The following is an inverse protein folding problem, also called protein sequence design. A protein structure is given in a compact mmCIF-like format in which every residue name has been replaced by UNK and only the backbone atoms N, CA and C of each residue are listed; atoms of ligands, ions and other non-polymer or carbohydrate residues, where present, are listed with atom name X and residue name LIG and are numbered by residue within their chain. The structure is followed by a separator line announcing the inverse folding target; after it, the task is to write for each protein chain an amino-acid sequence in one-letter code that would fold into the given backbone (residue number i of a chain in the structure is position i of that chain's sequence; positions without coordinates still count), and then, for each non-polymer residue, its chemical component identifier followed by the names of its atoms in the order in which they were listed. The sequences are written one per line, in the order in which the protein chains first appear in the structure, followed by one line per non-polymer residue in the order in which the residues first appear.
data_IF_799049456971
#
_entry.id   IF_799049456971
#
_cell.length_a   1.000
_cell.length_b   1.000
_cell.length_c   1.000
_cell.angle_alpha   90.00
_cell.angle_beta   90.00
_cell.angle_gamma   90.00
#
_symmetry.space_group_name_H-M   'P 1'
#
loop_
_entity.id
_entity.type
_entity.pdbx_description
1 polymer ?
#
# COMPACT_ATOMS: atom_id res chain seq x y z
N UNK A 1 19.45 29.53 27.80
CA UNK A 1 20.38 28.75 26.86
C UNK A 1 19.47 28.11 25.89
N UNK A 2 18.68 27.29 26.28
CA UNK A 2 17.41 26.39 25.40
C UNK A 2 16.48 27.17 25.11
N UNK A 3 16.23 28.13 25.34
CA UNK A 3 14.86 29.32 25.18
C UNK A 3 15.34 29.53 23.99
N UNK A 4 16.44 30.55 24.04
CA UNK A 4 17.27 31.37 23.03
C UNK A 4 17.70 30.31 21.89
N UNK A 5 17.95 28.80 22.21
CA UNK A 5 18.19 28.18 20.60
C UNK A 5 16.61 28.17 20.16
N UNK A 6 15.54 27.64 20.92
CA UNK A 6 14.50 27.57 20.33
C UNK A 6 13.69 28.81 19.31
N UNK A 7 14.13 30.12 20.21
CA UNK A 7 13.77 31.33 19.30
C UNK A 7 14.32 31.24 18.42
N UNK A 8 15.47 30.96 18.23
CA UNK A 8 16.39 31.29 17.15
C UNK A 8 16.35 30.54 15.92
N UNK A 9 16.03 29.32 16.26
CA UNK A 9 15.19 28.16 15.45
C UNK A 9 14.10 28.66 14.70
N UNK A 10 13.00 28.99 15.53
CA UNK A 10 11.98 29.77 15.20
C UNK A 10 12.27 30.91 14.41
N UNK A 11 13.01 31.51 14.73
CA UNK A 11 13.15 33.04 14.06
C UNK A 11 13.82 32.83 12.39
N UNK A 12 14.50 31.97 12.52
CA UNK A 12 14.99 31.58 11.25
C UNK A 12 14.38 30.65 10.75
N UNK A 13 13.13 29.99 10.82
CA UNK A 13 12.02 29.22 10.48
C UNK A 13 11.45 30.16 9.65
N UNK A 14 10.79 31.20 10.36
CA UNK A 14 9.53 32.16 9.81
C UNK A 14 10.63 33.27 8.44
N UNK A 15 11.96 33.72 9.01
CA UNK A 15 12.33 34.50 7.55
C UNK A 15 12.62 33.19 6.71
N UNK A 16 13.12 31.83 7.03
CA UNK A 16 13.47 30.83 5.39
C UNK A 16 11.90 30.45 4.74
N UNK A 17 10.36 30.81 5.30
CA UNK A 17 9.00 30.44 4.98
C UNK A 17 9.21 31.73 3.51
N UNK A 18 10.11 32.84 3.17
CA UNK A 18 9.73 33.63 1.93
C UNK A 18 10.85 32.93 1.13
N UNK A 19 11.50 32.00 1.38
CA UNK A 19 12.63 31.13 0.11
C UNK A 19 12.27 30.18 0.09
N UNK A 20 12.15 30.06 -1.62
CA UNK A 20 11.35 28.37 -1.73
C UNK A 20 13.25 27.57 -1.48
N UNK A 21 13.68 27.77 -2.28
CA UNK A 21 14.91 26.30 -1.76
C UNK A 21 15.98 26.39 -0.77
N UNK A 22 16.32 27.72 -0.34
CA UNK A 22 17.10 27.65 0.33
C UNK A 22 15.99 27.73 1.72
N UNK A 23 14.70 27.75 1.81
CA UNK A 23 13.92 27.88 3.18
C UNK A 23 13.91 26.01 3.21
N UNK A 24 13.98 25.25 2.30
CA UNK A 24 13.61 23.86 1.99
C UNK A 24 14.93 23.20 3.56
N UNK A 25 16.12 23.58 3.02
CA UNK A 25 17.52 23.18 3.67
C UNK A 25 17.77 24.15 4.96
N UNK A 26 16.84 25.39 5.04
CA UNK A 26 16.80 25.59 6.62
C UNK A 26 16.03 24.58 7.47
N UNK A 27 14.51 24.73 6.77
CA UNK A 27 13.21 23.95 7.52
C UNK A 27 13.98 22.59 7.71
N UNK A 28 14.56 21.72 6.93
CA UNK A 28 15.77 20.13 7.16
C UNK A 28 16.43 20.31 8.35
N UNK A 29 17.24 21.28 8.47
CA UNK A 29 18.07 21.68 9.54
C UNK A 29 18.00 21.54 10.43
N UNK A 30 16.71 22.71 11.21
CA UNK A 30 15.95 22.64 11.88
C UNK A 30 15.50 21.43 12.88
N UNK A 31 14.65 21.08 11.50
CA UNK A 31 14.08 19.39 11.67
C UNK A 31 14.48 18.67 12.27
N UNK A 32 15.91 18.61 11.91
CA UNK A 32 16.86 17.56 12.80
C UNK A 32 17.51 18.11 13.66
N UNK A 33 17.85 19.36 13.47
CA UNK A 33 18.54 19.64 15.01
C UNK A 33 17.56 19.74 16.11
N UNK A 34 16.50 19.84 15.86
CA UNK A 34 15.23 19.58 16.77
C UNK A 34 15.28 18.04 17.39
N UNK A 35 15.56 17.28 16.13
CA UNK A 35 15.24 16.00 16.92
C UNK A 35 16.13 15.50 17.54
N UNK A 36 17.40 15.85 17.23
CA UNK A 36 18.63 15.66 17.64
C UNK A 36 18.61 16.05 19.36
N UNK A 37 17.95 17.36 19.54
CA UNK A 37 17.62 17.92 21.12
C UNK A 37 16.46 17.09 21.66
N UNK A 38 15.42 16.74 21.31
CA UNK A 38 14.45 16.05 21.64
C UNK A 38 14.81 14.53 22.14
N UNK A 39 16.42 14.08 21.33
CA UNK A 39 16.42 13.02 21.68
C UNK A 39 17.63 13.12 22.83
N UNK A 40 18.20 13.77 22.85
CA UNK A 40 19.17 14.16 24.02
C UNK A 40 18.48 14.54 25.33
N UNK A 41 16.99 15.66 25.11
CA UNK A 41 16.57 15.83 26.63
C UNK A 41 15.64 15.01 26.87
N UNK A 42 15.27 13.83 25.68
CA UNK A 42 14.25 13.14 26.30
C UNK A 42 12.48 13.82 26.29
N UNK A 43 13.02 14.64 25.39
CA UNK A 43 11.35 15.68 25.18
C UNK A 43 10.55 15.17 23.95
N UNK A 44 9.32 14.85 24.83
CA UNK A 44 8.19 14.83 23.66
C UNK A 44 7.83 15.93 22.38
N UNK A 45 7.69 17.16 23.26
CA UNK A 45 7.36 18.20 22.70
C UNK A 45 7.89 18.54 21.38
N UNK A 46 9.62 18.64 21.72
CA UNK A 46 10.47 18.76 20.81
C UNK A 46 10.74 17.96 19.69
N UNK A 47 9.82 16.74 19.74
CA UNK A 47 9.86 15.89 18.77
C UNK A 47 8.36 15.88 18.25
N UNK A 48 7.22 16.76 18.46
CA UNK A 48 6.23 17.63 17.30
C UNK A 48 7.48 18.51 16.77
N UNK A 49 8.35 19.84 17.51
CA UNK A 49 8.58 20.14 16.94
C UNK A 49 9.13 20.06 15.75
N UNK A 50 10.18 19.48 15.77
CA UNK A 50 10.75 18.49 15.15
C UNK A 50 9.99 17.96 13.26
N UNK A 51 8.68 17.53 13.25
CA UNK A 51 7.77 16.70 13.08
C UNK A 51 7.43 17.71 12.39
N UNK A 52 6.76 18.92 13.08
CA UNK A 52 6.07 20.55 12.19
C UNK A 52 7.11 21.20 11.67
N UNK A 53 8.72 20.66 11.79
CA UNK A 53 9.58 21.70 10.74
C UNK A 53 9.69 21.34 9.46
N UNK A 54 9.72 19.29 9.99
CA UNK A 54 9.89 18.74 8.24
C UNK A 54 8.64 18.72 7.69
N UNK A 55 7.30 18.95 8.03
CA UNK A 55 6.18 19.32 7.29
C UNK A 55 6.23 20.72 6.64
N UNK A 56 6.89 21.55 7.12
CA UNK A 56 7.27 22.56 6.38
C UNK A 56 8.10 22.15 5.65
N UNK A 57 9.71 21.79 5.68
CA UNK A 57 10.02 21.71 4.73
C UNK A 57 9.67 20.75 3.34
N UNK A 58 8.76 19.58 3.71
CA UNK A 58 7.78 18.76 2.31
C UNK A 58 6.78 20.36 2.09
N UNK A 59 6.53 21.17 2.54
CA UNK A 59 5.21 21.83 1.93
C UNK A 59 6.30 23.05 0.69
N UNK A 60 7.31 23.50 1.46
CA UNK A 60 8.69 24.25 0.81
C UNK A 60 8.84 23.74 -0.16
N UNK A 61 9.45 22.57 -0.42
CA UNK A 61 9.80 21.74 -1.67
C UNK A 61 9.13 21.39 -2.57
N UNK A 62 7.56 21.20 -2.08
CA UNK A 62 6.41 21.11 -3.02
C UNK A 62 5.81 22.45 -3.75
N UNK A 63 6.42 23.71 -3.12
CA UNK A 63 6.10 25.05 -3.80
C UNK A 63 7.16 25.16 -4.62
N UNK A 64 8.32 24.84 -4.08
CA UNK A 64 9.64 25.25 -5.10
C UNK A 64 9.56 24.12 -6.50
N UNK A 65 8.71 23.03 -6.91
CA UNK A 65 8.24 22.70 -8.09
C UNK A 65 7.11 23.19 -8.60
N UNK A 66 7.69 23.65 -9.82
CA UNK A 66 6.22 24.39 -10.45
C UNK A 66 4.94 23.34 -10.56
N UNK A 67 5.27 22.17 -10.52
CA UNK A 67 4.07 21.34 -10.34
C UNK A 67 2.82 20.93 -8.99
N UNK A 68 2.92 21.63 -8.03
CA UNK A 68 2.98 22.12 -7.28
C UNK A 68 1.72 21.48 -6.10
N UNK A 69 0.60 22.12 -6.97
CA UNK A 69 -0.50 21.09 -6.11
C UNK A 69 -1.43 20.07 -6.36
N UNK A 70 -1.15 19.24 -7.13
CA UNK A 70 -1.58 18.01 -7.20
C UNK A 70 -0.51 16.96 -6.82
N UNK A 71 0.95 17.34 -6.32
CA UNK A 71 1.78 16.77 -5.55
C UNK A 71 1.93 16.93 -4.63
N UNK A 72 1.04 17.57 -4.21
CA UNK A 72 1.05 18.22 -2.69
C UNK A 72 0.28 17.02 -1.80
N UNK A 73 -1.06 16.12 -2.25
CA UNK A 73 -1.27 15.36 -1.39
C UNK A 73 -0.74 13.97 -1.20
N UNK A 74 0.25 13.72 -2.30
CA UNK A 74 1.05 12.64 -2.47
C UNK A 74 2.72 12.58 -1.31
N UNK A 75 2.91 13.79 -1.32
CA UNK A 75 4.06 14.18 -0.49
C UNK A 75 3.69 13.82 0.94
N UNK A 76 2.25 14.64 1.44
CA UNK A 76 2.06 14.44 2.70
C UNK A 76 1.47 12.71 2.80
N UNK A 77 1.12 11.92 1.98
CA UNK A 77 1.07 10.56 2.43
C UNK A 77 2.17 10.10 2.72
N UNK A 78 3.38 10.42 1.66
CA UNK A 78 4.76 9.61 2.40
C UNK A 78 5.24 10.13 3.42
N UNK A 79 5.55 11.59 3.60
CA UNK A 79 5.27 12.02 5.18
C UNK A 79 4.87 11.04 5.89
N UNK A 80 3.42 10.96 5.88
CA UNK A 80 2.70 10.38 7.25
C UNK A 80 3.27 8.54 7.14
N UNK A 81 3.60 8.23 6.14
CA UNK A 81 4.15 6.90 5.83
C UNK A 81 5.04 6.77 6.68
N UNK A 82 6.37 7.51 6.11
CA UNK A 82 7.59 8.08 7.07
C UNK A 82 7.33 7.73 8.22
N UNK A 83 6.60 8.78 9.34
CA UNK A 83 6.28 8.86 10.36
C UNK A 83 5.43 7.66 10.78
N UNK A 84 4.39 7.39 10.26
CA UNK A 84 3.85 5.93 10.89
C UNK A 84 5.33 4.69 11.03
N UNK A 85 6.12 4.36 9.91
CA UNK A 85 6.26 3.31 10.30
C UNK A 85 7.44 3.50 11.13
N UNK A 86 8.36 4.20 11.31
CA UNK A 86 9.02 4.99 12.58
C UNK A 86 8.48 4.74 13.84
N UNK A 87 7.24 5.57 13.87
CA UNK A 87 6.15 5.50 15.32
C UNK A 87 5.81 4.11 15.66
N UNK A 88 5.23 3.55 14.67
CA UNK A 88 4.80 2.05 14.66
C UNK A 88 5.67 1.08 14.84
N UNK A 89 7.07 1.46 14.04
CA UNK A 89 7.95 0.43 14.42
C UNK A 89 8.97 0.42 15.74
N UNK A 90 8.73 1.74 16.35
CA UNK A 90 9.41 1.77 17.43
C UNK A 90 8.99 0.63 18.83
N UNK A 91 7.27 0.92 18.47
CA UNK A 91 6.54 0.77 19.40
C UNK A 91 6.69 -0.78 19.22
N UNK A 92 6.09 -1.46 17.69
CA UNK A 92 6.52 -3.02 17.50
C UNK A 92 7.98 -3.59 18.31
N UNK A 93 9.10 -3.01 18.36
CA UNK A 93 10.21 -3.12 18.72
C UNK A 93 10.09 -3.17 20.39
N UNK A 94 9.88 -2.39 20.86
CA UNK A 94 9.33 -1.70 22.34
C UNK A 94 8.33 -3.33 22.65
N UNK A 95 7.49 -3.43 22.21
CA UNK A 95 6.36 -4.70 22.19
C UNK A 95 7.15 -6.60 22.50
N UNK A 96 8.46 -6.16 21.83
CA UNK A 96 8.94 -7.37 21.36
C UNK A 96 9.94 -7.61 22.49
N UNK A 97 10.83 -6.77 22.94
CA UNK A 97 11.54 -6.47 23.96
C UNK A 97 10.80 -7.16 25.12
N UNK A 98 10.52 -8.06 25.42
CA UNK A 98 9.71 -9.04 27.04
C UNK A 98 10.73 -9.38 28.03
N UNK A 99 11.78 -9.33 27.57
CA UNK A 99 13.21 -9.88 28.45
C UNK A 99 14.03 -9.30 29.07
N UNK A 100 13.58 -8.19 30.01
CA UNK A 100 14.29 -7.60 31.05
C UNK A 100 14.82 -6.67 30.35
N UNK A 101 15.21 -6.43 29.34
CA UNK A 101 16.11 -5.21 28.78
C UNK A 101 14.61 -3.63 27.89
N UNK A 102 14.89 -2.64 29.20
CA UNK A 102 14.30 -1.49 28.59
C UNK A 102 14.79 -0.92 27.29
N UNK A 103 13.75 -1.13 26.25
CA UNK A 103 14.21 0.35 24.97
C UNK A 103 14.86 1.30 25.58
N UNK A 104 15.77 1.58 24.95
CA UNK A 104 16.56 2.88 25.04
C UNK A 104 15.93 4.42 25.37
N UNK A 105 15.36 4.61 26.86
CA UNK A 105 14.38 6.03 27.16
C UNK A 105 13.77 6.95 25.90
N UNK A 106 15.48 7.04 25.22
CA UNK A 106 15.44 8.47 24.06
C UNK A 106 14.77 7.87 22.58
N UNK A 107 14.59 6.46 22.57
CA UNK A 107 14.08 5.96 21.08
C UNK A 107 12.53 5.74 21.49
N UNK A 108 12.21 5.73 23.00
CA UNK A 108 10.66 5.28 23.15
C UNK A 108 9.61 6.85 23.22
N UNK A 109 10.76 8.00 22.81
CA UNK A 109 10.11 9.07 22.98
C UNK A 109 9.15 9.74 21.83
N UNK A 110 9.70 9.20 20.60
CA UNK A 110 9.64 8.65 19.35
C UNK A 110 8.25 8.35 18.75
N UNK A 111 7.95 7.29 19.60
CA UNK A 111 6.87 6.60 19.30
C UNK A 111 5.78 6.90 19.17
N UNK A 112 4.82 7.78 20.31
CA UNK A 112 3.76 8.61 20.63
C UNK A 112 3.58 9.43 19.62
N UNK A 113 4.62 10.52 19.72
CA UNK A 113 4.52 11.83 18.74
C UNK A 113 4.53 11.72 17.54
N UNK A 114 5.21 10.45 16.75
CA UNK A 114 5.42 10.40 15.75
C UNK A 114 4.23 9.50 14.71
N UNK A 115 3.48 8.63 15.53
CA UNK A 115 2.24 8.12 15.37
C UNK A 115 0.78 9.11 15.57
N UNK A 116 0.92 10.28 16.36
CA UNK A 116 -0.14 11.33 16.48
C UNK A 116 -0.09 12.27 14.70
N UNK A 117 1.04 12.26 14.83
CA UNK A 117 1.33 13.25 13.02
C UNK A 117 1.17 12.38 12.18
N UNK A 118 1.54 11.26 11.75
CA UNK A 118 1.23 10.52 10.73
C UNK A 118 -0.13 10.21 11.16
N UNK A 119 -1.04 9.93 11.69
CA UNK A 119 -2.60 9.85 11.34
C UNK A 119 -3.16 11.33 11.73
N UNK A 120 -2.48 12.47 12.02
CA UNK A 120 -3.06 13.53 11.67
C UNK A 120 -2.84 13.97 10.31
N UNK A 121 -1.82 13.77 9.81
CA UNK A 121 -1.28 14.19 8.37
C UNK A 121 -2.30 13.23 7.20
N UNK A 122 -2.16 11.43 7.62
CA UNK A 122 -2.97 10.58 6.69
C UNK A 122 -4.57 11.65 6.91
N UNK A 123 -5.33 12.30 7.89
CA UNK A 123 -6.56 12.68 7.22
C UNK A 123 -6.58 13.68 6.74
N UNK A 124 -5.66 15.05 7.32
CA UNK A 124 -5.69 15.87 6.41
C UNK A 124 -5.58 15.64 4.94
N UNK A 125 -4.41 14.35 4.66
CA UNK A 125 -4.16 13.74 3.28
C UNK A 125 -5.25 13.67 2.59
N UNK A 126 -6.20 12.38 3.45
CA UNK A 126 -7.34 11.91 2.94
C UNK A 126 -8.55 12.91 2.71
N UNK A 127 -8.88 14.54 3.48
CA UNK A 127 -9.68 15.13 2.69
C UNK A 127 -8.97 16.10 1.95
N UNK A 128 -8.09 16.68 1.84
CA UNK A 128 -8.02 16.90 0.69
C UNK A 128 -7.54 16.37 -0.73
N UNK A 129 -7.35 14.74 -0.82
CA UNK A 129 -7.38 14.52 -2.25
C UNK A 129 -9.14 14.07 -2.35
N UNK A 130 -9.64 13.80 -1.05
CA UNK A 130 -11.30 13.75 -1.51
C UNK A 130 -11.75 14.55 -2.39
N UNK A 131 -11.40 16.09 -1.46
CA UNK A 131 -11.57 17.34 -2.39
C UNK A 131 -11.18 17.23 -4.01
N UNK A 132 -9.94 16.97 -4.21
CA UNK A 132 -9.01 17.16 -5.25
C UNK A 132 -9.84 16.13 -6.31
N UNK A 133 -10.25 14.61 -5.72
CA UNK A 133 -10.37 13.90 -6.27
C UNK A 133 -11.62 13.22 -6.74
N UNK A 134 -12.61 14.60 -6.86
CA UNK A 134 -13.80 13.71 -6.80
C UNK A 134 -14.62 14.34 -8.52
N UNK A 135 -13.73 14.43 -9.37
CA UNK A 135 -13.66 14.32 -10.57
C UNK A 135 -13.54 13.12 -10.78
N UNK A 136 -13.05 12.10 -10.09
CA UNK A 136 -12.57 10.91 -10.57
C UNK A 136 -14.09 10.17 -10.24
N UNK A 137 -15.15 9.83 -9.35
CA UNK A 137 -16.42 9.92 -8.99
C UNK A 137 -17.06 9.75 -10.49
N UNK A 138 -16.98 10.65 -11.15
CA UNK A 138 -18.02 11.52 -12.33
C UNK A 138 -17.07 10.86 -13.24
N UNK A 139 -16.21 10.71 -13.90
CA UNK A 139 -15.35 9.57 -14.56
C UNK A 139 -15.50 8.43 -14.69
N UNK A 140 -15.67 7.80 -13.48
CA UNK A 140 -15.94 6.38 -13.39
C UNK A 140 -17.49 6.06 -13.46
N UNK A 141 -18.63 6.80 -13.02
CA UNK A 141 -20.04 6.72 -13.01
C UNK A 141 -20.40 6.75 -14.82
N UNK A 142 -19.73 8.00 -15.30
CA UNK A 142 -19.71 7.55 -16.74
C UNK A 142 -19.19 6.26 -17.88
N UNK A 143 -17.91 6.18 -17.28
CA UNK A 143 -17.35 5.24 -17.60
C UNK A 143 -18.66 3.76 -17.46
N UNK A 144 -19.24 3.46 -15.95
CA UNK A 144 -19.78 2.42 -16.33
C UNK A 144 -20.92 2.38 -17.04
N UNK A 145 -21.59 3.80 -17.18
CA UNK A 145 -22.51 4.26 -18.69
C UNK A 145 -21.91 4.21 -20.16
N UNK A 146 -20.92 4.25 -20.30
CA UNK A 146 -20.25 3.90 -21.71
C UNK A 146 -20.08 4.77 -22.31
N UNK A 147 -19.73 5.95 -21.65
CA UNK A 147 -19.77 7.19 -22.41
C UNK A 147 -17.98 7.10 -23.45
N UNK A 148 -17.43 7.80 -23.77
CA UNK A 148 -16.17 8.35 -24.00
C UNK A 148 -15.27 8.92 -23.14
N UNK A 149 -14.52 8.44 -22.71
CA UNK A 149 -13.36 8.82 -21.51
C UNK A 149 -12.01 9.21 -21.67
N UNK A 150 -11.96 9.16 -23.31
CA UNK A 150 -10.29 9.69 -23.74
C UNK A 150 -9.77 10.97 -23.34
N UNK A 151 -10.84 11.66 -23.54
CA UNK A 151 -10.86 13.52 -23.43
C UNK A 151 -10.71 14.06 -22.05
N UNK A 152 -11.77 13.34 -20.91
CA UNK A 152 -11.84 13.81 -20.05
C UNK A 152 -11.23 13.45 -18.18
N UNK A 153 -10.07 12.55 -18.75
CA UNK A 153 -9.54 12.01 -17.58
C UNK A 153 -8.17 12.66 -17.51
N UNK A 154 -8.06 13.46 -16.40
CA UNK A 154 -6.49 14.03 -16.08
C UNK A 154 -5.67 12.87 -15.48
N UNK A 155 -4.54 12.39 -15.92
CA UNK A 155 -3.67 11.50 -15.21
C UNK A 155 -3.31 11.80 -14.50
N UNK A 156 -3.30 12.92 -14.05
CA UNK A 156 -2.18 13.50 -12.75
C UNK A 156 -3.59 13.32 -11.60
N UNK A 157 -4.45 13.49 -11.40
CA UNK A 157 -5.13 13.49 -10.67
C UNK A 157 -6.03 12.06 -10.18
N UNK A 158 -5.79 11.02 -11.18
CA UNK A 158 -6.04 9.54 -11.11
C UNK A 158 -3.95 9.17 -10.24
N UNK A 159 -3.12 9.81 -10.77
CA UNK A 159 -2.05 9.03 -9.74
C UNK A 159 -2.20 9.41 -8.33
N UNK A 160 -2.22 10.64 -8.02
CA UNK A 160 -2.25 11.65 -6.52
C UNK A 160 -3.39 10.49 -6.08
N UNK A 161 -4.48 10.12 -6.22
CA UNK A 161 -5.37 9.55 -5.75
C UNK A 161 -4.53 8.43 -5.89
N UNK A 162 -4.23 7.51 -6.45
CA UNK A 162 -3.27 6.26 -6.81
C UNK A 162 -2.45 5.91 -5.31
N UNK A 163 -1.58 7.33 -5.48
CA UNK A 163 -0.32 7.00 -4.34
C UNK A 163 -1.06 7.67 -3.29
N UNK A 164 -1.89 8.47 -2.97
CA UNK A 164 -2.58 8.43 -1.56
C UNK A 164 -2.90 7.57 -1.52
N UNK A 165 -4.07 6.34 -1.79
CA UNK A 165 -4.44 5.68 -1.19
C UNK A 165 -3.24 4.00 -0.93
N UNK A 166 -2.30 4.21 -1.78
CA UNK A 166 -1.08 3.46 -1.70
C UNK A 166 -0.90 3.55 -0.17
N UNK A 167 0.32 4.81 0.31
CA UNK A 167 0.85 5.53 1.32
C UNK A 167 -0.09 5.52 2.27
N UNK A 168 -1.05 5.60 2.47
CA UNK A 168 -1.96 5.69 3.61
C UNK A 168 -2.63 4.17 3.90
N UNK A 169 -2.69 3.42 2.99
CA UNK A 169 -2.63 2.12 3.18
C UNK A 169 -2.04 1.30 3.81
N UNK A 170 -0.59 1.43 2.94
CA UNK A 170 0.57 1.05 4.46
C UNK A 170 0.28 1.52 5.07
N UNK A 171 0.17 2.39 5.50
CA UNK A 171 0.54 3.28 7.05
C UNK A 171 -0.54 2.52 7.89
N UNK A 172 -1.71 2.36 7.47
CA UNK A 172 -2.70 1.71 8.37
C UNK A 172 -2.50 0.32 8.59
N UNK A 173 -2.11 0.00 7.29
CA UNK A 173 -1.91 -2.01 7.96
C UNK A 173 -0.80 -2.17 8.85
N UNK A 174 0.50 -0.82 8.96
CA UNK A 174 0.75 -0.80 9.99
C UNK A 174 0.49 -0.54 11.07
N UNK A 175 -0.19 0.34 11.44
CA UNK A 175 -1.50 0.90 12.67
C UNK A 175 -2.27 0.13 13.09
N UNK A 176 -3.01 -0.94 12.33
CA UNK A 176 -3.75 -2.36 12.73
C UNK A 176 -3.27 -2.95 13.31
N UNK A 177 -2.09 -3.38 12.61
CA UNK A 177 -0.90 -4.57 13.11
C UNK A 177 -0.43 -4.06 14.87
N UNK A 178 0.15 -2.99 14.95
CA UNK A 178 0.09 -2.45 16.15
C UNK A 178 -0.89 -2.77 17.53
N UNK A 179 -1.69 -1.69 16.76
CA UNK A 179 -2.91 -1.24 17.65
C UNK A 179 -4.27 -2.03 17.94
N UNK A 180 -3.89 -3.38 17.06
CA UNK A 180 -4.94 -4.05 17.15
C UNK A 180 -6.71 -3.91 16.36
N UNK A 181 -6.85 -2.30 15.52
CA UNK A 181 -7.45 -1.75 15.57
C UNK A 181 -8.24 -2.39 13.87
N UNK A 182 -8.56 -3.66 13.70
CA UNK A 182 -8.95 -4.23 12.69
C UNK A 182 -10.34 -3.47 11.46
N UNK A 183 -10.87 -2.73 12.09
CA UNK A 183 -11.72 -1.52 11.52
C UNK A 183 -10.64 -0.84 10.37
N UNK A 184 -9.09 -0.56 10.59
CA UNK A 184 -8.71 0.18 9.56
C UNK A 184 -7.67 -1.06 9.06
N UNK A 185 -7.36 -2.25 9.45
CA UNK A 185 -7.06 -3.42 8.57
C UNK A 185 -7.50 -3.68 7.52
N UNK A 186 -9.30 -3.75 7.79
CA UNK A 186 -10.14 -3.62 6.23
C UNK A 186 -9.83 -2.57 5.50
N UNK A 187 -9.86 -1.00 6.00
CA UNK A 187 -9.75 -0.10 5.06
C UNK A 187 -8.40 0.19 4.94
N UNK A 188 -7.78 -0.63 5.24
CA UNK A 188 -6.03 -0.28 4.61
C UNK A 188 -6.44 -1.21 3.10
N UNK A 189 -6.66 -1.96 3.31
CA UNK A 189 -6.58 -3.19 2.16
C UNK A 189 -7.79 -2.95 1.08
N UNK A 190 -8.49 -2.47 1.74
CA UNK A 190 -9.63 -1.45 0.71
C UNK A 190 -8.82 -0.12 -0.23
N UNK A 191 -8.43 0.35 0.63
CA UNK A 191 -7.51 1.52 -0.15
C UNK A 191 -6.17 0.95 -1.24
N UNK A 192 -5.66 -0.48 -0.54
CA UNK A 192 -4.55 -0.68 -1.58
C UNK A 192 -5.26 -1.22 -3.01
N UNK A 193 -6.32 -2.18 -2.75
CA UNK A 193 -6.97 -2.56 -4.01
C UNK A 193 -7.95 -1.33 -4.60
N UNK A 194 -8.44 -0.41 -4.10
CA UNK A 194 -9.07 0.58 -4.97
C UNK A 194 -7.36 1.67 -5.47
N UNK A 195 -6.58 1.87 -5.16
CA UNK A 195 -5.40 2.31 -5.63
C UNK A 195 -4.84 1.36 -7.09
N UNK A 196 -4.81 0.13 -6.41
CA UNK A 196 -4.64 -0.80 -7.55
C UNK A 196 -5.64 -0.74 -8.98
N UNK A 197 -6.80 -1.10 -8.67
CA UNK A 197 -7.81 -0.86 -9.79
C UNK A 197 -8.28 0.36 -10.34
N UNK A 198 -7.77 1.58 -9.26
CA UNK A 198 -8.03 2.77 -10.24
C UNK A 198 -6.51 3.14 -11.50
N UNK A 199 -5.37 1.90 -10.66
CA UNK A 199 -4.09 2.11 -11.36
C UNK A 199 -4.49 0.99 -12.84
N UNK A 200 -5.03 0.07 -12.55
CA UNK A 200 -5.25 -0.91 -13.99
C UNK A 200 -6.27 -0.04 -14.96
N UNK A 201 -7.51 0.58 -14.43
CA UNK A 201 -8.28 0.83 -15.15
C UNK A 201 -8.22 2.11 -16.16
N UNK A 202 -7.30 3.37 -15.26
CA UNK A 202 -6.88 4.64 -15.68
C UNK A 202 -5.57 5.21 -16.27
N UNK A 203 -4.55 4.58 -15.56
CA UNK A 203 -3.13 4.57 -15.61
C UNK A 203 -2.68 4.00 -16.85
N UNK A 204 -3.17 2.66 -16.32
CA UNK A 204 -2.91 1.49 -18.16
C UNK A 204 -2.85 2.26 -19.07
N UNK A 205 -3.92 2.55 -19.59
CA UNK A 205 -3.98 2.95 -20.74
C UNK A 205 -3.55 4.15 -21.50
N UNK A 206 -2.39 4.69 -20.83
CA UNK A 206 -1.98 5.94 -21.18
C UNK A 206 -0.11 5.82 -20.32
N UNK A 207 0.15 5.24 -19.75
CA UNK A 207 1.21 4.96 -19.36
C UNK A 207 2.09 4.05 -19.72
N UNK A 208 2.04 2.66 -20.40
CA UNK A 208 3.02 1.63 -20.56
C UNK A 208 2.42 0.62 -19.61
N UNK A 209 1.69 -0.26 -19.01
CA UNK A 209 1.52 -0.97 -17.57
C UNK A 209 2.92 -2.01 -17.06
N UNK A 210 4.14 -1.55 -17.94
CA UNK A 210 5.28 -2.26 -17.57
C UNK A 210 5.85 -2.04 -16.29
N UNK A 211 5.68 -0.80 -15.98
CA UNK A 211 6.07 -0.81 -14.58
C UNK A 211 5.06 -0.80 -13.01
N UNK A 212 4.00 -1.14 -13.12
CA UNK A 212 3.15 -1.58 -12.10
C UNK A 212 3.73 -2.27 -10.97
N UNK A 213 4.28 -3.79 -11.02
CA UNK A 213 5.52 -4.56 -10.40
C UNK A 213 6.48 -3.52 -9.25
N UNK A 214 6.95 -2.99 -9.69
CA UNK A 214 7.34 -1.57 -8.93
C UNK A 214 7.25 -1.40 -7.49
N UNK A 215 5.65 -1.07 -7.85
CA UNK A 215 4.95 -1.04 -6.84
C UNK A 215 4.35 -2.27 -6.24
N UNK A 216 3.54 -3.49 -6.96
CA UNK A 216 2.57 -3.88 -6.70
C UNK A 216 3.61 -5.15 -5.69
N UNK A 217 4.98 -5.26 -6.01
CA UNK A 217 5.54 -6.24 -5.47
C UNK A 217 6.13 -5.68 -4.05
N UNK A 218 6.73 -4.47 -3.94
CA UNK A 218 6.88 -4.21 -2.57
C UNK A 218 5.77 -3.96 -1.51
N UNK A 219 4.66 -3.40 -1.73
CA UNK A 219 3.44 -3.64 -1.72
C UNK A 219 2.42 -4.95 -0.92
N UNK A 220 3.16 -5.62 -1.89
CA UNK A 220 2.36 -7.33 -1.42
C UNK A 220 3.62 -7.80 -0.39
N UNK A 221 4.69 -7.81 -0.73
CA UNK A 221 5.63 -8.27 0.31
C UNK A 221 5.60 -7.99 1.40
N UNK A 222 4.98 -6.46 1.64
CA UNK A 222 4.54 -5.83 3.06
C UNK A 222 3.91 -6.25 3.60
N UNK A 223 2.28 -6.58 3.25
CA UNK A 223 1.20 -7.21 3.16
C UNK A 223 1.54 -8.88 3.86
N UNK A 224 2.35 -9.44 3.03
CA UNK A 224 2.26 -11.29 3.57
C UNK A 224 3.74 -10.88 4.91
N UNK A 225 4.12 -10.09 4.68
CA UNK A 225 5.18 -9.96 6.48
C UNK A 225 4.13 -9.61 7.12
N UNK A 226 3.17 -8.75 7.28
CA UNK A 226 2.64 -8.43 8.44
C UNK A 226 1.18 -9.27 8.51
N UNK A 227 1.05 -9.65 7.56
CA UNK A 227 -0.14 -10.99 7.49
C UNK A 227 0.93 -12.08 8.76
N UNK A 228 2.09 -12.74 8.23
CA UNK A 228 3.16 -13.52 9.08
C UNK A 228 3.06 -13.37 10.47
N UNK A 229 3.33 -11.89 11.00
CA UNK A 229 3.58 -11.58 12.23
C UNK A 229 1.75 -11.46 12.55
N UNK A 230 1.03 -11.23 12.33
CA UNK A 230 -0.23 -11.43 12.91
C UNK A 230 -1.00 -12.71 12.80
N UNK A 231 -0.37 -13.64 11.85
CA UNK A 231 -0.82 -14.54 12.46
C UNK A 231 0.01 -15.37 14.03
N UNK A 232 1.34 -15.09 14.01
CA UNK A 232 2.42 -15.34 15.21
C UNK A 232 0.93 -14.66 16.37
N UNK A 233 0.54 -13.91 16.55
CA UNK A 233 -0.17 -13.08 17.38
C UNK A 233 -1.81 -13.73 17.36
N UNK A 234 -2.03 -14.82 16.78
CA UNK A 234 -3.23 -15.68 16.71
C UNK A 234 -4.50 -14.87 16.37
N UNK A 235 -4.20 -13.96 15.44
CA UNK A 235 -5.58 -13.24 14.29
C UNK A 235 -5.27 -14.03 12.96
N UNK A 236 -6.24 -15.19 12.76
CA UNK A 236 -5.89 -15.98 11.46
C UNK A 236 -6.55 -15.06 10.20
N UNK A 237 -7.85 -14.71 11.09
CA UNK A 237 -8.99 -14.60 9.92
C UNK A 237 -7.96 -12.62 9.02
N UNK A 238 -8.01 -12.03 9.82
CA UNK A 238 -7.12 -10.91 8.75
C UNK A 238 -5.79 -11.48 8.37
N UNK A 239 -4.86 -11.83 9.12
CA UNK A 239 -4.01 -12.75 8.30
C UNK A 239 -4.25 -13.31 6.97
N UNK A 240 -5.08 -13.90 6.70
CA UNK A 240 -5.91 -14.54 5.55
C UNK A 240 -6.24 -13.55 4.57
N UNK A 241 -6.60 -12.34 4.89
CA UNK A 241 -7.19 -11.49 3.67
C UNK A 241 -6.21 -10.37 3.85
N UNK A 242 -5.03 -10.52 4.68
CA UNK A 242 -3.71 -9.63 4.23
C UNK A 242 -3.09 -10.53 3.02
N UNK A 243 -3.01 -11.54 3.18
CA UNK A 243 -2.61 -12.49 2.36
C UNK A 243 -2.85 -12.69 1.10
N UNK A 244 -4.43 -13.02 0.99
CA UNK A 244 -5.24 -13.10 0.06
C UNK A 244 -4.96 -11.52 -1.01
N UNK A 245 -4.95 -10.60 -0.24
CA UNK A 245 -4.56 -9.22 -1.15
C UNK A 245 -3.38 -8.96 -1.23
N UNK A 246 -2.34 -9.36 -0.65
CA UNK A 246 -0.91 -9.32 -1.18
C UNK A 246 -1.20 -10.14 -2.32
N UNK A 247 -1.87 -11.47 -2.44
CA UNK A 247 -1.20 -12.51 -3.49
C UNK A 247 -2.27 -11.65 -4.90
N UNK A 248 -3.56 -11.08 -4.79
CA UNK A 248 -3.94 -10.17 -5.43
C UNK A 248 -3.46 -9.08 -6.48
N UNK A 249 -2.65 -8.18 -5.75
CA UNK A 249 -1.58 -7.12 -5.85
C UNK A 249 -0.41 -7.57 -6.50
N UNK A 250 0.27 -8.88 -6.22
CA UNK A 250 1.24 -9.21 -6.95
C UNK A 250 1.00 -10.26 -7.89
N UNK A 251 0.56 -11.09 -7.90
CA UNK A 251 -0.10 -11.78 -8.80
C UNK A 251 -0.97 -11.27 -10.04
N UNK A 252 -1.59 -10.96 -9.40
CA UNK A 252 -2.62 -10.26 -10.85
C UNK A 252 -2.38 -9.40 -10.86
N UNK A 253 -1.52 -8.35 -10.91
CA UNK A 253 -1.06 -7.49 -11.73
C UNK A 253 0.11 -7.96 -12.66
N UNK A 254 1.07 -9.17 -12.17
CA UNK A 254 1.51 -9.63 -12.97
C UNK A 254 0.67 -10.63 -14.25
N UNK A 255 -0.46 -11.33 -13.91
CA UNK A 255 -1.31 -11.92 -14.71
C UNK A 255 -1.74 -10.73 -15.79
N UNK A 256 -1.85 -9.61 -15.55
CA UNK A 256 -2.42 -8.57 -16.37
C UNK A 256 -1.46 -8.50 -17.30
N UNK A 257 -0.08 -8.34 -16.84
CA UNK A 257 1.48 -7.89 -17.12
C UNK A 257 1.41 -8.85 -18.42
N UNK A 258 1.14 -9.80 -18.07
CA UNK A 258 1.44 -11.35 -19.22
C UNK A 258 0.40 -11.29 -20.34
N UNK A 259 -0.72 -10.97 -20.58
CA UNK A 259 -1.66 -10.54 -21.27
C UNK A 259 -1.33 -9.53 -21.91
N UNK A 260 -0.51 -8.43 -21.86
CA UNK A 260 -0.47 -7.82 -22.31
C UNK A 260 0.78 -7.46 -23.13
N UNK A 261 1.96 -7.82 -22.38
CA UNK A 261 3.43 -7.63 -22.59
C UNK A 261 3.89 -8.97 -22.75
N UNK A 262 3.17 -9.82 -22.79
CA UNK A 262 4.00 -11.51 -23.50
C UNK A 262 4.71 -12.02 -22.51
N UNK A 263 5.60 -13.02 -22.57
CA UNK A 263 6.63 -13.85 -22.03
C UNK A 263 7.14 -13.69 -21.11
N UNK A 264 7.91 -12.41 -21.45
CA UNK A 264 8.48 -11.85 -20.17
C UNK A 264 8.09 -12.03 -18.50
N UNK A 265 7.05 -11.44 -18.65
CA UNK A 265 6.22 -11.24 -17.18
C UNK A 265 5.34 -12.88 -16.82
N UNK A 266 4.67 -13.76 -17.91
CA UNK A 266 4.92 -14.85 -17.71
C UNK A 266 6.00 -15.57 -17.25
N UNK A 267 7.12 -15.47 -17.11
CA UNK A 267 7.95 -15.98 -16.52
C UNK A 267 7.99 -15.33 -15.08
N UNK A 268 8.25 -14.07 -15.00
CA UNK A 268 7.81 -13.09 -13.39
C UNK A 268 6.89 -14.36 -12.49
N UNK A 269 5.18 -14.04 -13.35
CA UNK A 269 4.27 -15.19 -12.71
C UNK A 269 4.55 -15.99 -11.81
N UNK A 270 5.49 -16.89 -13.45
CA UNK A 270 5.89 -18.52 -13.02
C UNK A 270 6.80 -18.20 -11.91
N UNK A 271 7.80 -17.76 -11.66
CA UNK A 271 8.78 -17.79 -11.08
C UNK A 271 8.10 -17.43 -9.42
N UNK A 272 7.65 -16.14 -9.14
CA UNK A 272 6.84 -15.63 -8.06
C UNK A 272 5.89 -16.76 -7.84
N UNK A 273 5.34 -17.15 -8.40
CA UNK A 273 4.27 -18.10 -8.28
C UNK A 273 5.34 -20.05 -7.56
N UNK A 274 6.13 -20.26 -8.33
CA UNK A 274 7.20 -20.92 -7.74
C UNK A 274 7.74 -21.35 -6.33
N UNK A 275 7.99 -19.86 -5.82
CA UNK A 275 8.69 -19.28 -4.70
C UNK A 275 7.56 -19.26 -3.91
N UNK A 276 5.97 -18.76 -3.92
CA UNK A 276 5.08 -19.21 -3.39
C UNK A 276 4.72 -20.55 -3.26
N UNK A 277 5.11 -21.63 -4.15
CA UNK A 277 4.64 -22.80 -3.69
C UNK A 277 5.50 -23.79 -3.17
N UNK A 278 7.07 -23.57 -3.52
CA UNK A 278 7.78 -24.18 -2.48
C UNK A 278 8.06 -23.72 -1.31
N UNK A 279 8.12 -21.65 -0.74
CA UNK A 279 8.13 -21.43 0.76
C UNK A 279 6.44 -21.92 1.56
N UNK A 280 5.42 -22.51 0.94
CA UNK A 280 4.18 -23.05 1.23
C UNK A 280 4.23 -24.15 1.68
N UNK A 281 5.30 -25.36 0.60
CA UNK A 281 5.93 -26.48 0.81
C UNK A 281 6.49 -26.74 1.99
N UNK A 282 7.44 -26.14 1.89
CA UNK A 282 8.66 -25.89 3.11
C UNK A 282 8.05 -25.70 4.40
N UNK A 283 7.45 -24.45 4.46
CA UNK A 283 6.42 -24.35 6.18
C UNK A 283 5.06 -25.22 6.19
N UNK A 284 4.89 -25.79 5.11
CA UNK A 284 3.31 -27.21 5.05
C UNK A 284 2.36 -26.31 5.48
N UNK A 285 2.32 -24.71 4.67
CA UNK A 285 1.01 -23.58 4.53
C UNK A 285 0.25 -23.93 3.54
N UNK A 286 -0.95 -24.58 3.04
CA UNK A 286 -1.65 -24.89 2.70
C UNK A 286 -1.82 -23.93 1.63
N UNK A 287 -1.75 -22.64 2.16
CA UNK A 287 -2.35 -21.32 1.50
C UNK A 287 -1.41 -21.04 0.70
N UNK A 288 -0.40 -20.72 0.74
CA UNK A 288 0.83 -20.55 0.13
C UNK A 288 1.00 -21.39 -1.26
N UNK A 289 0.89 -22.85 -0.36
CA UNK A 289 0.99 -23.61 -1.94
C UNK A 289 -0.39 -23.48 -2.95
N UNK A 290 -1.74 -23.59 -2.39
CA UNK A 290 -2.55 -22.59 -3.29
C UNK A 290 -2.22 -21.41 -3.77
N UNK A 291 -1.79 -20.43 -3.38
CA UNK A 291 -1.05 -19.21 -4.23
C UNK A 291 -0.37 -19.27 -5.43
N UNK A 292 0.90 -20.76 -4.71
CA UNK A 292 2.07 -20.66 -5.87
C UNK A 292 1.18 -21.36 -6.85
N UNK A 293 0.35 -22.54 -6.52
CA UNK A 293 -0.49 -22.97 -7.90
C UNK A 293 -1.00 -22.31 -8.71
N UNK A 294 -2.09 -21.72 -7.73
CA UNK A 294 -2.59 -20.63 -8.82
C UNK A 294 -1.79 -19.83 -9.50
N UNK A 295 -0.49 -19.23 -9.53
CA UNK A 295 0.78 -18.63 -9.69
C UNK A 295 0.71 -18.91 -11.07
N UNK A 296 1.14 -20.51 -10.79
CA UNK A 296 1.68 -21.37 -12.27
C UNK A 296 0.46 -21.57 -13.05
N UNK A 297 -0.42 -21.66 -12.41
CA UNK A 297 -1.91 -21.72 -13.75
C UNK A 297 -1.86 -20.72 -14.18
N UNK A 298 -2.16 -19.58 -13.47
CA UNK A 298 -2.46 -18.25 -14.49
C UNK A 298 -1.08 -17.81 -15.39
N UNK A 299 0.07 -18.07 -14.99
CA UNK A 299 1.32 -18.23 -16.29
C UNK A 299 1.05 -19.08 -17.32
N UNK A 300 1.02 -20.30 -17.13
CA UNK A 300 0.57 -21.22 -18.06
C UNK A 300 -0.60 -20.84 -18.83
N UNK A 301 -1.73 -20.19 -18.84
CA UNK A 301 -2.93 -19.88 -18.88
C UNK A 301 -2.67 -18.17 -19.60
N UNK A 302 -1.91 -17.55 -19.02
CA UNK A 302 -1.78 -16.10 -19.84
C UNK A 302 -0.99 -16.44 -20.95
N UNK A 303 0.36 -17.07 -21.06
CA UNK A 303 1.08 -17.39 -22.11
C UNK A 303 0.44 -18.14 -22.97
N UNK A 304 -0.44 -18.52 -22.83
CA UNK A 304 -1.33 -19.95 -23.50
C UNK A 304 -2.37 -18.86 -24.32
N UNK A 305 -3.28 -17.51 -23.62
CA UNK A 305 -3.95 -16.81 -24.09
C UNK A 305 -3.04 -15.79 -25.02
N UNK A 306 -2.18 -15.36 -24.49
CA UNK A 306 -0.75 -14.33 -25.41
C UNK A 306 -0.27 -15.09 -26.71
N UNK A 307 -0.29 -16.26 -26.87
CA UNK A 307 0.17 -16.98 -27.90
C UNK A 307 -1.09 -17.32 -28.88
N UNK A 308 -2.04 -17.07 -28.44
CA UNK A 308 -3.57 -17.73 -29.12
C UNK A 308 -4.06 -16.32 -29.47
N UNK A 309 -3.60 -14.97 -29.29
CA UNK A 309 -4.16 -13.75 -29.38
C UNK A 309 -3.42 -13.09 -30.34
N UNK A 310 -2.25 -13.75 -30.77
CA UNK A 310 -1.62 -13.54 -31.23
C UNK A 310 -1.66 -14.23 -32.97
N UNK A 311 -2.28 -15.03 -32.86
CA UNK A 311 -2.71 -16.35 -34.39
C UNK A 311 -4.40 -15.67 -34.42
N UNK A 312 -5.28 -16.06 -33.39
CA UNK A 312 -6.17 -15.54 -33.75
C UNK A 312 -7.37 -15.32 -32.20
N UNK A 313 -7.52 -13.68 -32.35
CA UNK A 313 -8.53 -13.51 -31.05
C UNK A 313 -10.00 -14.16 -30.63
N UNK A 314 -10.23 -14.78 -32.27
CA UNK A 314 -11.32 -15.45 -31.86
C UNK A 314 -11.96 -16.97 -30.82
N UNK A 315 -10.56 -17.54 -30.96
CA UNK A 315 -10.05 -18.55 -30.20
C UNK A 315 -10.05 -18.30 -28.86
N UNK A 316 -9.61 -17.27 -28.74
CA UNK A 316 -9.00 -16.79 -27.10
C UNK A 316 -10.41 -16.08 -26.55
N UNK A 317 -11.33 -15.67 -26.67
CA UNK A 317 -13.18 -15.72 -26.23
C UNK A 317 -13.37 -16.86 -26.28
N UNK A 318 -13.40 -17.64 -27.18
CA UNK A 318 -13.59 -19.01 -27.02
C UNK A 318 -13.32 -19.90 -25.91
N UNK A 319 -11.97 -19.64 -25.36
CA UNK A 319 -11.24 -20.32 -24.69
C UNK A 319 -11.71 -19.63 -23.13
N UNK A 320 -11.42 -18.56 -23.27
CA UNK A 320 -11.84 -17.16 -22.11
C UNK A 320 -13.40 -17.66 -21.73
N UNK A 321 -14.12 -17.94 -22.46
CA UNK A 321 -15.73 -18.71 -22.72
C UNK A 321 -15.57 -19.82 -21.85
N UNK A 322 -14.99 -20.86 -22.19
CA UNK A 322 -14.68 -22.48 -21.36
C UNK A 322 -13.84 -22.32 -20.30
N UNK A 323 -13.22 -21.57 -20.43
CA UNK A 323 -12.81 -21.52 -18.43
C UNK A 323 -13.83 -21.11 -17.85
N UNK A 324 -14.94 -19.72 -18.30
CA UNK A 324 -15.54 -19.37 -17.22
C UNK A 324 -16.47 -20.68 -17.19
N UNK A 325 -17.33 -21.14 -18.39
CA UNK A 325 -17.57 -22.17 -17.95
C UNK A 325 -17.47 -23.51 -17.21
N UNK A 326 -16.10 -23.85 -16.93
CA UNK A 326 -15.59 -24.96 -16.58
C UNK A 326 -15.30 -24.83 -14.99
N UNK A 327 -15.03 -22.92 -15.27
CA UNK A 327 -14.91 -22.83 -13.69
C UNK A 327 -16.61 -22.74 -13.34
N UNK A 328 -17.82 -22.49 -13.67
CA UNK A 328 -18.55 -22.05 -13.14
C UNK A 328 -19.05 -23.89 -13.05
N UNK A 329 -19.06 -24.74 -13.56
CA UNK A 329 -19.61 -26.16 -13.65
C UNK A 329 -18.52 -26.53 -12.38
N UNK A 330 -17.56 -26.34 -11.73
CA UNK A 330 -16.56 -26.89 -10.97
C UNK A 330 -17.12 -26.43 -9.61
N UNK A 331 -17.32 -24.62 -9.44
CA UNK A 331 -18.26 -24.24 -8.70
C UNK A 331 -19.74 -24.67 -8.07
N UNK A 332 -20.55 -24.93 -9.36
CA UNK A 332 -21.82 -25.68 -8.86
C UNK A 332 -21.95 -27.11 -8.22
N UNK A 333 -20.70 -27.81 -8.96
CA UNK A 333 -20.19 -29.34 -8.12
C UNK A 333 -19.35 -29.37 -6.95
N UNK A 334 -18.82 -28.10 -6.87
CA UNK A 334 -18.70 -28.01 -5.26
C UNK A 334 -19.36 -27.65 -4.27
N UNK A 335 -20.56 -26.39 -4.68
CA UNK A 335 -21.77 -26.46 -4.18
C UNK A 335 -22.40 -27.48 -3.54
N UNK A 336 -22.38 -28.56 -4.63
CA UNK A 336 -23.08 -29.90 -3.96
C UNK A 336 -22.39 -30.49 -3.24
N UNK A 337 -21.22 -30.66 -3.47
CA UNK A 337 -20.53 -31.81 -2.07
C UNK A 337 -20.24 -30.31 -0.58
N UNK A 338 -20.28 -28.97 -1.07
CA UNK A 338 -20.46 -28.56 0.60
C UNK A 338 -21.94 -28.37 1.09
N UNK A 339 -22.62 -29.17 0.55
CA UNK A 339 -24.17 -29.15 1.28
C UNK A 339 -24.07 -30.76 1.55
N UNK A 340 -23.13 -31.85 1.41
CA UNK A 340 -22.97 -33.35 1.71
C UNK A 340 -22.49 -32.61 3.07
N UNK A 341 -21.17 -31.69 3.09
CA UNK A 341 -20.09 -31.84 4.16
C UNK A 341 -20.74 -31.26 5.16
N UNK A 342 -21.82 -30.26 5.24
CA UNK A 342 -22.50 -29.61 6.25
C UNK A 342 -23.01 -30.40 7.25
N UNK A 343 -23.27 -31.48 7.18
CA UNK A 343 -23.65 -33.10 8.25
C UNK A 343 -23.05 -33.25 8.70
N UNK A 344 -21.60 -33.64 8.02
CA UNK A 344 -20.49 -34.41 8.58
C UNK A 344 -19.73 -33.54 9.23
N UNK A 345 -19.86 -32.12 9.11
CA UNK A 345 -18.89 -30.71 10.27
C UNK A 345 -19.49 -30.79 11.52
N UNK A 346 -20.93 -30.51 11.76
CA UNK A 346 -21.48 -30.86 13.06
C UNK A 346 -21.00 -31.65 13.97
N UNK A 347 -20.38 -33.06 13.76
CA UNK A 347 -20.06 -33.71 14.54
C UNK A 347 -18.41 -33.52 15.07
N UNK A 348 -18.12 -32.55 14.97
CA UNK A 348 -16.50 -32.00 14.95
C UNK A 348 -16.47 -30.84 15.45
N UNK A 349 -17.48 -30.33 16.52
CA UNK A 349 -17.15 -29.01 17.93
C UNK A 349 -16.83 -30.02 19.01
#
# INVERSE_FOLDING_TARGET
LYIMTLFDITLGQLISLNSTTPGVMVSLCNALLLGVIASMWVSRLLVYASATASLLAVGQSVFAWQDSTKSLPVALAELALFYGLLGYGITFVRDQIKCGQALHPRLAIWASPLQRYALGLSFGTLVLTGLMGMDIIAWTTGALLGLPFRDLVDTTVVRMVVGVCCFLGLLYVAAAFTHRWMRLGYGAIAMLLAAWMLHIFYIQRWDNFRYVQWYAFPAGLFLVSIAYLEWRKGNRDFARWLDYSAAVLMLGSLFWQTLLFGWVYALFLGTEGLAAFFWGSYRRLRRYLYMGMVGMILATVGQLLNSLQSVNQWIVFGIIGLLLVATAVIVERKLEDIKTWHEILETWE
#
